data_IF_658573151688
#
_entry.id   IF_658573151688
#
_cell.length_a   1.000
_cell.length_b   1.000
_cell.length_c   1.000
_cell.angle_alpha   90.00
_cell.angle_beta   90.00
_cell.angle_gamma   90.00
#
_symmetry.space_group_name_H-M   'P 1'
#
loop_
_entity.id
_entity.type
_entity.pdbx_description
1 polymer ?
#
# COMPACT_ATOMS: atom_id res chain seq x y z
N UNK A 1 -11.72 37.76 -10.90
CA UNK A 1 -10.81 36.86 -10.31
C UNK A 1 -12.00 35.89 -9.25
N UNK A 2 -12.47 34.61 -9.79
CA UNK A 2 -12.94 33.72 -8.84
C UNK A 2 -12.64 33.06 -7.48
N UNK A 3 -12.94 33.49 -6.56
CA UNK A 3 -12.92 33.12 -5.38
C UNK A 3 -12.45 31.88 -5.18
N UNK A 4 -10.75 31.19 -5.24
CA UNK A 4 -10.44 29.63 -5.13
C UNK A 4 -11.41 28.96 -3.77
N UNK A 5 -12.51 28.30 -4.17
CA UNK A 5 -13.15 27.19 -3.05
C UNK A 5 -11.66 26.99 -2.83
N UNK A 6 -11.84 26.92 -1.08
CA UNK A 6 -11.03 26.19 -0.11
C UNK A 6 -11.14 24.67 0.09
N UNK A 7 -10.26 24.18 -0.48
CA UNK A 7 -10.42 22.51 -0.14
C UNK A 7 -11.04 21.90 1.40
N UNK A 8 -12.07 21.69 1.43
CA UNK A 8 -12.01 20.92 2.98
C UNK A 8 -11.81 19.81 3.44
N UNK A 9 -12.28 18.96 2.55
CA UNK A 9 -11.77 17.54 2.09
C UNK A 9 -11.55 16.87 0.77
N UNK A 10 -10.15 16.13 1.25
CA UNK A 10 -10.10 15.82 -0.37
C UNK A 10 -9.23 14.49 0.05
N UNK A 11 -9.56 12.89 -0.67
CA UNK A 11 -8.62 11.87 -0.82
C UNK A 11 -7.77 12.01 -1.67
N UNK A 12 -6.60 11.23 -1.30
CA UNK A 12 -5.36 10.84 -2.56
C UNK A 12 -5.90 9.73 -2.56
N UNK A 13 -5.67 8.86 -3.44
CA UNK A 13 -5.67 7.27 -3.99
C UNK A 13 -4.53 6.67 -4.73
N UNK A 14 -3.47 6.07 -4.29
CA UNK A 14 -2.51 5.11 -5.19
C UNK A 14 -3.22 4.04 -5.26
N UNK A 15 -3.25 3.15 -6.57
CA UNK A 15 -4.06 2.01 -7.05
C UNK A 15 -2.61 1.69 -7.81
N UNK A 16 -2.80 0.30 -7.55
CA UNK A 16 -1.51 -0.80 -8.20
C UNK A 16 -2.56 -1.97 -9.08
N UNK A 17 -2.53 -2.37 -10.34
CA UNK A 17 -3.30 -3.31 -10.71
C UNK A 17 -2.39 -3.96 -10.70
N UNK A 18 -3.40 -5.02 -9.89
CA UNK A 18 -3.02 -6.69 -9.55
C UNK A 18 -2.80 -7.57 -10.78
N UNK A 19 -1.76 -8.40 -10.39
CA UNK A 19 -1.71 -9.97 -11.26
C UNK A 19 -1.41 -9.43 -12.43
N UNK A 20 -0.98 -7.86 -13.25
CA UNK A 20 -0.38 -7.31 -14.47
C UNK A 20 1.27 -7.93 -14.88
N UNK A 21 2.03 -8.34 -14.01
CA UNK A 21 3.10 -9.28 -14.19
C UNK A 21 2.46 -10.65 -14.44
N UNK A 22 2.00 -11.37 -13.95
CA UNK A 22 1.12 -12.75 -14.69
C UNK A 22 0.29 -12.71 -15.86
N UNK A 23 0.07 -11.97 -16.18
CA UNK A 23 -0.85 -11.31 -17.86
C UNK A 23 0.28 -11.28 -18.51
N UNK A 24 1.24 -10.60 -18.21
CA UNK A 24 2.36 -10.34 -19.16
C UNK A 24 3.21 -11.62 -19.64
N UNK A 25 3.60 -12.37 -18.29
CA UNK A 25 4.05 -13.75 -18.70
C UNK A 25 3.47 -14.19 -19.16
N UNK A 26 2.45 -14.97 -19.36
CA UNK A 26 1.56 -15.67 -19.72
C UNK A 26 0.56 -15.76 -20.58
N UNK A 27 0.45 -14.24 -21.17
CA UNK A 27 -0.36 -13.55 -22.69
C UNK A 27 0.21 -12.86 -23.33
N UNK A 28 1.26 -12.50 -22.70
CA UNK A 28 2.36 -11.47 -23.49
C UNK A 28 1.94 -10.22 -23.37
N UNK A 29 3.12 -9.29 -23.94
CA UNK A 29 3.06 -7.68 -23.24
C UNK A 29 1.43 -6.56 -24.01
N UNK A 30 0.96 -7.43 -25.18
CA UNK A 30 -0.16 -6.77 -26.02
C UNK A 30 -1.28 -6.93 -24.74
N UNK A 31 -1.03 -7.61 -24.54
CA UNK A 31 -2.86 -8.50 -23.38
C UNK A 31 -2.80 -7.91 -21.85
N UNK A 32 -1.16 -7.51 -21.47
CA UNK A 32 -1.06 -6.74 -20.28
C UNK A 32 -1.38 -5.12 -20.74
N UNK A 33 -0.86 -4.54 -21.62
CA UNK A 33 -1.50 -3.24 -22.22
C UNK A 33 -2.90 -3.11 -22.70
N UNK A 34 -3.30 -4.29 -23.18
CA UNK A 34 -5.29 -4.27 -23.13
C UNK A 34 -5.43 -4.39 -21.46
N UNK A 35 -5.04 -4.82 -20.09
CA UNK A 35 -5.45 -5.12 -19.08
C UNK A 35 -5.19 -3.71 -18.34
N UNK A 36 -4.60 -3.17 -18.92
CA UNK A 36 -3.74 -1.51 -17.99
C UNK A 36 -4.62 -1.01 -18.86
N UNK A 37 -5.32 -0.63 -20.12
CA UNK A 37 -6.47 0.12 -20.74
C UNK A 37 -7.55 -0.33 -20.61
N UNK A 38 -8.16 -1.68 -19.92
CA UNK A 38 -9.38 -1.84 -19.06
C UNK A 38 -9.68 -1.21 -17.64
N UNK A 39 -8.51 -1.75 -16.63
CA UNK A 39 -8.55 -0.91 -15.87
C UNK A 39 -8.82 0.45 -15.59
N UNK A 40 -7.98 1.29 -16.62
CA UNK A 40 -7.98 2.96 -16.75
C UNK A 40 -9.52 2.89 -16.83
N UNK A 41 -10.20 2.90 -17.81
CA UNK A 41 -11.69 2.23 -18.46
C UNK A 41 -12.22 2.40 -17.28
N UNK A 42 -12.04 1.72 -16.11
CA UNK A 42 -12.73 0.96 -15.47
C UNK A 42 -12.93 2.09 -14.69
N UNK A 43 -11.95 3.21 -14.35
CA UNK A 43 -11.54 3.75 -13.04
C UNK A 43 -12.27 5.01 -13.74
N UNK A 44 -12.07 5.83 -14.79
CA UNK A 44 -12.98 6.55 -15.39
C UNK A 44 -13.85 6.65 -15.17
N UNK A 45 -15.05 5.44 -15.63
CA UNK A 45 -16.05 5.16 -15.87
C UNK A 45 -16.87 5.50 -14.25
N UNK A 46 -16.17 4.55 -13.18
CA UNK A 46 -16.53 4.32 -11.74
C UNK A 46 -16.17 5.69 -11.09
N UNK A 47 -15.33 6.47 -11.75
CA UNK A 47 -15.17 7.92 -10.62
C UNK A 47 -16.46 9.08 -11.26
N UNK A 48 -16.56 10.09 -10.47
CA UNK A 48 -17.49 10.88 -10.77
C UNK A 48 -17.11 12.13 -11.35
N UNK A 49 -17.29 12.93 -12.45
CA UNK A 49 -17.26 13.98 -13.02
C UNK A 49 -16.31 15.18 -12.27
N UNK A 50 -15.37 15.43 -12.62
CA UNK A 50 -14.63 16.51 -12.23
C UNK A 50 -13.54 15.81 -11.08
N UNK A 51 -13.64 14.43 -10.66
CA UNK A 51 -12.51 13.63 -9.89
C UNK A 51 -11.57 13.98 -10.69
N UNK A 52 -9.63 13.74 -10.47
CA UNK A 52 -8.78 13.69 -11.20
C UNK A 52 -8.13 12.38 -11.40
N UNK A 53 -8.47 10.89 -12.22
CA UNK A 53 -8.03 10.39 -12.25
C UNK A 53 -7.10 10.49 -13.73
N UNK A 54 -5.54 10.20 -13.14
CA UNK A 54 -4.25 9.22 -13.92
C UNK A 54 -3.86 8.56 -13.85
N UNK A 55 -3.36 7.79 -14.89
CA UNK A 55 -2.55 6.81 -15.28
C UNK A 55 -0.89 7.24 -15.28
N UNK A 56 -0.48 6.71 -14.25
CA UNK A 56 1.26 7.00 -14.04
C UNK A 56 2.32 6.62 -14.91
N UNK A 57 2.05 5.36 -14.31
CA UNK A 57 3.46 4.31 -15.20
C UNK A 57 3.15 2.91 -15.05
N UNK A 58 3.08 1.97 -16.06
CA UNK A 58 2.78 0.52 -15.96
C UNK A 58 1.81 0.41 -15.19
N UNK A 59 1.56 0.01 -13.66
CA UNK A 59 0.10 -0.97 -13.40
C UNK A 59 -0.12 0.54 -12.10
N UNK A 60 0.69 1.51 -12.30
CA UNK A 60 0.24 2.50 -11.31
C UNK A 60 -0.61 3.24 -11.73
N UNK A 61 -2.25 3.70 -10.80
CA UNK A 61 -3.03 4.73 -11.29
C UNK A 61 -3.06 5.56 -9.57
N UNK A 62 -3.56 7.10 -9.86
CA UNK A 62 -4.06 7.88 -9.21
C UNK A 62 -4.71 8.52 -9.31
N UNK A 63 -5.99 8.84 -8.02
CA UNK A 63 -7.11 9.34 -8.10
C UNK A 63 -7.24 10.56 -7.27
N UNK A 64 -7.58 11.59 -7.62
CA UNK A 64 -7.52 13.18 -6.04
C UNK A 64 -9.11 13.43 -6.21
N UNK A 65 -10.28 12.78 -5.17
CA UNK A 65 -11.61 13.63 -5.29
C UNK A 65 -11.04 14.62 -4.40
N UNK A 66 -12.23 16.03 -4.55
CA UNK A 66 -12.00 17.15 -4.01
C UNK A 66 -13.16 17.91 -4.08
N UNK A 67 -13.07 19.08 -3.07
CA UNK A 67 -14.60 19.47 -3.16
C UNK A 67 -15.57 18.96 -3.28
N UNK A 68 -15.67 18.05 -1.78
CA UNK A 68 -16.44 17.39 -1.27
C UNK A 68 -17.08 18.12 -0.03
N UNK A 69 -18.33 18.21 1.02
CA UNK A 69 -18.53 18.92 1.89
C UNK A 69 -18.34 17.96 3.10
N UNK A 70 -18.24 16.53 2.97
CA UNK A 70 -17.82 15.61 4.09
C UNK A 70 -17.07 14.62 3.37
N UNK A 71 -16.04 14.30 4.20
CA UNK A 71 -15.00 12.64 3.99
C UNK A 71 -16.14 12.10 3.77
N UNK A 72 -17.35 11.73 4.57
CA UNK A 72 -18.17 10.44 3.99
C UNK A 72 -18.84 10.00 2.92
N UNK A 73 -19.01 11.68 2.10
CA UNK A 73 -19.39 11.60 1.14
C UNK A 73 -18.17 11.23 -0.05
N UNK A 74 -17.00 11.49 0.16
CA UNK A 74 -15.91 10.84 -0.46
C UNK A 74 -15.57 9.17 -0.38
N UNK A 75 -15.82 8.61 0.72
CA UNK A 75 -16.03 7.33 1.22
C UNK A 75 -17.16 6.63 0.39
N UNK A 76 -18.31 7.10 0.48
CA UNK A 76 -19.57 6.70 -0.68
C UNK A 76 -19.02 6.38 -2.26
N UNK A 77 -18.33 7.68 -2.72
CA UNK A 77 -17.66 7.15 -3.94
C UNK A 77 -16.52 6.33 -4.07
N UNK A 78 -15.63 6.18 -3.03
CA UNK A 78 -14.55 5.13 -3.45
C UNK A 78 -15.54 3.58 -3.18
N UNK A 79 -16.38 3.61 -2.24
CA UNK A 79 -17.26 2.64 -1.99
C UNK A 79 -17.87 1.84 -3.29
N UNK A 80 -18.59 2.82 -3.91
CA UNK A 80 -18.78 2.51 -5.13
C UNK A 80 -17.76 1.75 -6.38
N UNK A 81 -17.11 3.08 -6.58
CA UNK A 81 -15.70 2.39 -7.65
C UNK A 81 -15.17 1.31 -6.99
N UNK A 82 -14.60 0.40 -5.73
CA UNK A 82 -14.82 -0.49 -5.23
C UNK A 82 -15.64 -1.78 -6.11
N UNK A 83 -17.13 -1.41 -5.73
CA UNK A 83 -17.67 -2.71 -6.32
C UNK A 83 -17.56 -2.25 -7.65
N UNK A 84 -17.54 -1.29 -8.62
CA UNK A 84 -16.94 -1.57 -10.27
C UNK A 84 -15.47 -1.95 -10.47
N UNK A 85 -15.49 -1.94 -9.50
CA UNK A 85 -13.53 -2.56 -10.04
C UNK A 85 -13.76 -4.35 -10.27
N UNK A 86 -14.54 -4.43 -8.92
CA UNK A 86 -14.43 -5.84 -8.14
C UNK A 86 -15.51 -6.72 -9.35
N UNK A 87 -16.14 -5.95 -10.09
CA UNK A 87 -17.51 -6.68 -11.16
C UNK A 87 -16.99 -6.64 -12.11
N UNK A 88 -15.93 -5.99 -12.64
CA UNK A 88 -15.65 -6.05 -13.75
C UNK A 88 -14.69 -6.94 -14.44
N UNK A 89 -15.16 -7.74 -15.30
CA UNK A 89 -14.78 -9.15 -15.62
C UNK A 89 -13.75 -8.87 -17.23
N UNK A 90 -12.85 -9.44 -17.13
CA UNK A 90 -11.99 -9.19 -18.25
C UNK A 90 -11.54 -10.43 -19.30
N UNK A 91 -12.14 -10.66 -20.37
CA UNK A 91 -12.16 -11.37 -21.17
C UNK A 91 -10.31 -11.62 -21.69
N UNK A 92 -9.89 -12.76 -21.46
CA UNK A 92 -8.61 -13.67 -22.19
C UNK A 92 -8.65 -13.89 -23.50
N UNK A 93 -7.50 -13.92 -24.48
CA UNK A 93 -7.27 -14.51 -25.67
C UNK A 93 -8.03 -16.08 -25.72
N UNK A 94 -7.64 -16.80 -24.47
CA UNK A 94 -7.90 -18.63 -24.41
C UNK A 94 -9.97 -18.29 -24.14
N UNK A 95 -10.57 -17.18 -24.24
CA UNK A 95 -11.82 -17.51 -23.92
C UNK A 95 -11.94 -17.32 -22.19
N UNK A 96 -11.17 -17.40 -21.19
CA UNK A 96 -11.35 -17.08 -20.05
C UNK A 96 -11.85 -16.27 -19.49
N UNK A 97 -11.86 -16.17 -18.18
CA UNK A 97 -12.65 -14.54 -17.99
C UNK A 97 -12.26 -14.75 -16.15
N UNK A 98 -11.72 -13.35 -15.87
CA UNK A 98 -11.17 -12.93 -14.61
C UNK A 98 -11.45 -11.34 -14.31
N UNK A 99 -11.64 -11.51 -12.67
CA UNK A 99 -12.39 -9.98 -12.45
C UNK A 99 -11.12 -9.46 -11.95
N UNK A 100 -11.29 -7.93 -12.37
CA UNK A 100 -10.23 -6.96 -12.06
C UNK A 100 -9.85 -6.85 -10.71
N UNK A 101 -8.88 -6.90 -11.06
CA UNK A 101 -8.20 -6.41 -9.42
C UNK A 101 -7.41 -5.43 -9.43
N UNK A 102 -7.55 -4.17 -8.35
CA UNK A 102 -6.23 -2.98 -8.23
C UNK A 102 -6.17 -3.00 -6.62
N UNK A 103 -5.49 -3.09 -6.01
CA UNK A 103 -4.61 -2.68 -4.52
C UNK A 103 -4.89 -1.11 -4.69
N UNK A 104 -5.56 -0.57 -3.51
CA UNK A 104 -5.31 1.11 -3.17
C UNK A 104 -4.74 1.37 -1.43
N UNK A 105 -4.15 2.46 -1.53
CA UNK A 105 -4.30 2.98 -0.42
C UNK A 105 -4.75 4.06 -0.36
N UNK A 106 -5.48 4.77 0.60
CA UNK A 106 -6.18 6.03 0.68
C UNK A 106 -5.37 7.23 1.96
N UNK A 107 -5.09 8.42 1.13
CA UNK A 107 -4.50 9.20 2.35
C UNK A 107 -5.91 10.45 2.34
N UNK A 108 -5.77 11.43 3.58
CA UNK A 108 -6.91 12.19 3.44
C UNK A 108 -6.44 13.43 3.83
N UNK A 109 -7.24 14.41 3.11
CA UNK A 109 -6.65 15.57 3.27
C UNK A 109 -7.80 16.30 4.31
N UNK A 110 -7.40 16.94 5.60
CA UNK A 110 -6.37 17.97 6.08
C UNK A 110 -5.75 16.72 7.25
N UNK A 111 -6.61 15.69 7.18
CA UNK A 111 -6.64 14.49 8.80
C UNK A 111 -5.29 14.05 8.41
N UNK A 112 -5.08 13.19 7.47
CA UNK A 112 -3.33 12.53 7.62
C UNK A 112 -2.44 13.80 7.35
N UNK A 113 -2.98 14.85 6.32
CA UNK A 113 -1.78 15.60 5.85
C UNK A 113 -2.82 16.63 5.19
N UNK A 114 -1.92 17.83 5.11
CA UNK A 114 -1.81 19.11 4.40
C UNK A 114 -0.90 19.13 3.54
N UNK A 115 -0.41 18.09 3.46
CA UNK A 115 0.86 18.22 2.22
C UNK A 115 0.67 17.03 1.10
N UNK A 116 0.52 17.03 0.03
CA UNK A 116 -0.01 16.40 -1.16
C UNK A 116 1.65 15.40 -1.20
N UNK A 117 2.36 15.39 -0.74
CA UNK A 117 4.10 14.96 -1.07
C UNK A 117 3.73 13.76 0.22
N UNK A 118 3.50 14.15 1.64
CA UNK A 118 2.86 13.50 2.51
C UNK A 118 1.92 12.20 2.22
N UNK A 119 0.91 12.64 1.87
CA UNK A 119 -0.33 12.04 1.33
C UNK A 119 -0.25 10.99 0.83
N UNK A 120 0.95 11.36 -0.18
CA UNK A 120 1.40 9.96 -1.39
C UNK A 120 2.05 8.95 -0.46
N UNK A 121 3.11 9.21 0.59
CA UNK A 121 3.81 8.77 1.42
C UNK A 121 2.73 7.56 2.08
N UNK A 122 1.70 8.36 2.55
CA UNK A 122 0.58 7.58 3.44
C UNK A 122 -0.08 6.77 2.45
N UNK A 123 -0.30 6.90 1.16
CA UNK A 123 -1.65 6.39 0.01
C UNK A 123 -0.79 4.84 -0.04
N UNK A 124 0.54 5.70 -0.16
CA UNK A 124 1.44 4.35 -0.59
C UNK A 124 1.70 3.17 0.53
N UNK A 125 2.29 3.84 1.58
CA UNK A 125 2.09 2.71 2.97
C UNK A 125 0.89 1.76 2.87
N UNK A 126 -0.37 2.21 2.93
CA UNK A 126 -1.99 1.76 2.80
C UNK A 126 -1.91 0.60 1.69
N UNK A 127 -1.10 1.48 0.36
CA UNK A 127 -1.33 0.02 -0.62
C UNK A 127 -0.22 -0.94 -0.34
N UNK A 128 0.88 -0.70 0.12
CA UNK A 128 1.86 -1.51 0.44
C UNK A 128 1.13 -2.24 1.04
N UNK A 129 0.35 -2.65 2.39
CA UNK A 129 -0.54 -3.40 3.78
C UNK A 129 -1.46 -4.11 2.81
N UNK A 130 -2.00 -3.61 1.84
CA UNK A 130 -3.36 -4.17 1.27
C UNK A 130 -2.46 -5.12 0.56
N UNK A 131 -1.43 -5.10 -0.05
CA UNK A 131 -0.59 -6.36 -1.34
C UNK A 131 -0.04 -7.32 -0.67
N UNK A 132 0.20 -6.68 0.94
CA UNK A 132 0.80 -8.29 2.09
C UNK A 132 0.01 -8.97 2.29
N UNK A 133 -1.31 -8.34 2.24
CA UNK A 133 -2.58 -9.18 3.04
C UNK A 133 -3.60 -9.63 2.56
N UNK A 134 -4.21 -8.75 1.62
CA UNK A 134 -6.05 -9.10 0.95
C UNK A 134 -5.62 -8.35 0.05
N UNK A 135 -4.98 -8.74 -1.43
CA UNK A 135 -5.38 -7.69 -2.73
C UNK A 135 -6.27 -7.57 -3.26
N UNK A 136 -6.77 -6.71 -3.72
CA UNK A 136 -7.96 -6.21 -4.10
C UNK A 136 -8.95 -5.45 -4.16
N UNK A 137 -8.68 -4.87 -2.68
CA UNK A 137 -9.21 -4.02 -2.09
C UNK A 137 -8.07 -2.60 -1.65
N UNK A 138 -9.24 -1.23 -1.15
CA UNK A 138 -8.49 0.07 -1.21
C UNK A 138 -8.68 0.50 0.07
N UNK A 139 -7.58 0.97 0.97
CA UNK A 139 -7.70 0.54 2.63
C UNK A 139 -6.89 2.43 2.47
N UNK A 140 -7.74 2.67 3.66
CA UNK A 140 -7.28 4.01 4.42
C UNK A 140 -5.92 4.22 4.87
N UNK A 141 -5.17 5.07 5.45
CA UNK A 141 -3.98 5.16 5.94
C UNK A 141 -4.03 4.90 7.12
N UNK A 142 -2.77 4.03 8.17
CA UNK A 142 -3.60 4.04 9.55
C UNK A 142 -1.76 4.16 10.05
N UNK A 143 -2.01 5.60 10.70
CA UNK A 143 -1.13 5.74 11.40
C UNK A 143 -0.39 5.12 12.64
N UNK A 144 -1.00 4.60 13.12
CA UNK A 144 -0.20 3.32 14.03
C UNK A 144 0.34 2.40 13.59
N UNK A 145 0.33 2.10 12.46
CA UNK A 145 0.60 0.76 12.04
C UNK A 145 2.08 1.68 11.34
N UNK A 146 1.45 2.55 10.43
CA UNK A 146 2.76 3.84 10.19
C UNK A 146 4.03 3.76 11.08
N UNK A 147 3.72 4.73 12.24
CA UNK A 147 4.28 4.67 13.39
C UNK A 147 5.10 3.33 14.04
N UNK A 148 4.43 2.24 13.76
CA UNK A 148 4.59 0.90 14.37
C UNK A 148 6.26 0.32 13.25
N UNK A 149 5.62 0.24 11.80
CA UNK A 149 6.50 0.05 10.83
C UNK A 149 7.62 0.80 10.42
N UNK A 150 7.60 2.36 10.61
CA UNK A 150 8.69 3.07 11.03
C UNK A 150 9.89 2.75 12.17
N UNK A 151 9.52 2.70 13.27
CA UNK A 151 10.20 2.40 14.31
C UNK A 151 10.87 0.70 13.77
N UNK A 152 10.26 -0.75 13.92
CA UNK A 152 10.62 -1.13 13.77
C UNK A 152 11.76 -1.63 12.86
N UNK A 153 11.50 -0.61 11.56
CA UNK A 153 12.42 -0.20 10.51
C UNK A 153 13.77 0.29 11.07
N UNK A 154 13.83 1.32 11.90
CA UNK A 154 14.85 2.11 12.73
C UNK A 154 15.33 1.23 14.04
N UNK A 155 15.02 0.31 14.71
CA UNK A 155 15.63 -0.66 15.62
C UNK A 155 16.44 -1.34 14.57
N UNK A 156 15.69 -1.93 13.53
CA UNK A 156 16.67 -3.07 12.22
C UNK A 156 18.59 -1.97 11.89
N UNK A 157 18.42 -0.72 11.24
CA UNK A 157 19.02 0.05 11.22
C UNK A 157 19.90 0.28 12.20
N UNK A 158 19.62 0.36 13.50
CA UNK A 158 20.58 0.76 14.55
C UNK A 158 20.97 -0.42 15.03
N UNK A 159 20.35 -1.42 14.96
CA UNK A 159 20.98 -3.25 14.92
C UNK A 159 22.08 -3.61 14.25
N UNK A 160 21.84 -3.15 12.55
CA UNK A 160 22.78 -3.48 11.72
C UNK A 160 24.07 -2.01 11.58
N UNK A 161 23.86 -1.12 12.46
CA UNK A 161 25.05 -0.50 12.64
C UNK A 161 26.08 -0.87 14.01
N UNK A 162 25.04 -1.01 14.62
CA UNK A 162 25.82 -1.88 15.88
C UNK A 162 26.67 -3.21 15.52
N UNK A 163 25.95 -3.83 14.60
CA UNK A 163 26.90 -5.03 14.45
C UNK A 163 27.82 -4.85 13.21
N UNK A 164 28.08 -4.04 12.65
CA UNK A 164 28.53 -3.28 11.44
C UNK A 164 29.96 -2.50 12.65
N UNK A 165 29.72 -2.21 13.50
CA UNK A 165 30.69 -1.40 14.13
C UNK A 165 31.34 -1.99 15.48
N UNK A 166 30.68 -3.22 15.61
CA UNK A 166 31.64 -4.29 17.15
C UNK A 166 31.02 -3.68 18.25
N UNK A 167 29.90 -2.88 18.33
CA UNK A 167 29.46 -2.51 19.54
C UNK A 167 28.76 -3.63 20.21
N UNK A 168 28.89 -4.64 20.01
CA UNK A 168 28.17 -5.56 20.73
C UNK A 168 29.04 -6.16 21.74
N UNK A 169 28.84 -6.48 23.06
CA UNK A 169 30.26 -7.19 24.01
C UNK A 169 29.21 -8.19 24.08
N UNK A 170 29.76 -9.43 24.21
CA UNK A 170 29.21 -10.64 24.30
C UNK A 170 29.76 -11.47 25.82
N UNK A 171 28.65 -11.49 26.47
CA UNK A 171 28.67 -12.47 28.41
C UNK A 171 28.16 -13.87 27.92
N UNK A 172 29.29 -15.03 29.04
CA UNK A 172 28.98 -16.04 28.59
C UNK A 172 28.16 -16.49 30.08
N UNK A 173 27.14 -16.97 29.88
CA UNK A 173 26.37 -16.94 31.08
C UNK A 173 26.65 -18.81 31.20
N UNK A 174 27.28 -19.57 32.17
CA UNK A 174 27.58 -20.81 32.52
C UNK A 174 26.27 -21.46 32.68
N UNK A 175 25.76 -22.46 31.99
CA UNK A 175 24.67 -23.63 32.47
C UNK A 175 25.52 -25.02 32.59
N UNK A 176 24.55 -25.23 34.28
CA UNK A 176 25.54 -26.02 35.14
C UNK A 176 24.51 -27.44 35.31
N UNK A 177 25.05 -28.29 35.01
CA UNK A 177 24.04 -29.70 35.13
C UNK A 177 23.63 -29.77 36.90
N UNK A 178 22.87 -29.81 36.97
CA UNK A 178 21.79 -30.12 37.96
C UNK A 178 22.42 -31.47 38.96
N UNK A 179 22.77 -32.81 38.17
CA UNK A 179 23.65 -34.01 38.57
C UNK A 179 24.94 -33.81 38.81
N UNK A 180 25.99 -33.32 37.94
CA UNK A 180 27.39 -33.24 37.76
C UNK A 180 27.64 -32.20 38.49
N UNK A 181 27.15 -31.04 38.89
CA UNK A 181 27.21 -29.67 39.62
C UNK A 181 28.63 -29.46 38.10
N UNK A 182 29.06 -29.48 37.33
CA UNK A 182 29.92 -29.29 36.14
C UNK A 182 28.79 -28.52 35.46
N UNK A 183 29.50 -27.10 34.32
CA UNK A 183 29.56 -26.41 33.37
C UNK A 183 29.20 -27.70 32.08
N UNK A 184 28.17 -27.50 31.64
CA UNK A 184 27.60 -28.47 30.19
C UNK A 184 27.57 -27.51 29.39
N UNK A 185 27.24 -26.20 29.13
CA UNK A 185 27.50 -25.04 28.50
C UNK A 185 27.60 -23.94 28.34
N UNK A 186 27.45 -23.20 27.94
CA UNK A 186 27.45 -21.48 28.03
C UNK A 186 26.26 -20.63 27.05
N UNK A 187 25.14 -20.53 27.82
CA UNK A 187 24.60 -19.42 27.05
C UNK A 187 25.62 -18.16 26.77
N UNK A 188 25.14 -17.55 25.73
CA UNK A 188 25.70 -16.27 24.99
C UNK A 188 24.72 -15.03 25.15
N UNK A 189 24.98 -14.28 26.03
CA UNK A 189 24.30 -12.56 26.56
C UNK A 189 25.39 -11.63 25.64
N UNK A 190 24.08 -10.76 24.65
CA UNK A 190 24.54 -9.82 23.86
C UNK A 190 24.16 -8.54 24.94
N UNK A 191 25.04 -7.63 25.07
CA UNK A 191 25.03 -6.52 25.92
C UNK A 191 25.53 -5.42 25.05
#
# INVERSE_FOLDING_TARGET
FGRRKKIRHAAFIMLDLDNLKYTNDTFGHDWGDEYIRQAGMCLEEGTPKGTLCAHISGDEFNILFYGYESQNAIREEISKLQREISSRIIRLPDGQEFHLSISGGIAWYPEDSNSLGVMRKHADFAMYQVKQTDKGRIAEFDQKAYEEKYRDSQIRKEFHRFVKEELVTYYFQPIISAKTGKIEAYEALMR
#
